data_IF_281120558395
#
_entry.id   IF_281120558395
#
_cell.length_a   1.000
_cell.length_b   1.000
_cell.length_c   1.000
_cell.angle_alpha   90.00
_cell.angle_beta   90.00
_cell.angle_gamma   90.00
#
_symmetry.space_group_name_H-M   'P 1'
#
loop_
_entity.id
_entity.type
_entity.pdbx_description
1 polymer ?
#
# COMPACT_ATOMS: atom_id res chain seq x y z
N UNK A 1 25.40 24.29 3.48
CA UNK A 1 24.65 24.58 4.90
C UNK A 1 24.09 24.05 5.26
N UNK A 2 23.38 23.45 6.13
CA UNK A 2 22.11 22.80 6.25
C UNK A 2 21.06 24.69 6.67
N UNK A 3 20.06 23.93 6.73
CA UNK A 3 18.98 24.85 6.63
C UNK A 3 19.13 25.03 7.94
N UNK A 4 18.50 26.56 8.44
CA UNK A 4 18.19 26.64 9.70
C UNK A 4 16.97 25.90 10.52
N UNK A 5 15.77 26.04 9.44
CA UNK A 5 14.75 25.65 9.43
C UNK A 5 14.68 23.92 9.57
N UNK A 6 15.69 23.15 9.35
CA UNK A 6 15.58 21.87 9.30
C UNK A 6 16.27 21.73 11.15
N UNK A 7 16.89 22.30 11.37
CA UNK A 7 17.49 22.45 12.73
C UNK A 7 16.61 22.54 14.01
N UNK A 8 15.94 23.69 13.35
CA UNK A 8 14.51 24.26 14.34
C UNK A 8 13.61 23.07 14.73
N UNK A 9 13.41 22.70 13.28
CA UNK A 9 12.33 21.00 13.28
C UNK A 9 12.78 19.92 14.10
N UNK A 10 14.05 19.62 14.06
CA UNK A 10 14.68 18.57 14.59
C UNK A 10 14.68 18.79 16.01
N UNK A 11 15.00 19.67 16.53
CA UNK A 11 14.97 20.24 17.80
C UNK A 11 13.17 20.33 18.11
N UNK A 12 12.31 21.02 18.05
CA UNK A 12 10.87 20.81 17.79
C UNK A 12 10.54 19.33 18.38
N UNK A 13 10.73 18.48 17.41
CA UNK A 13 10.50 17.56 17.41
C UNK A 13 11.06 16.38 18.29
N UNK A 14 12.14 16.85 18.59
CA UNK A 14 12.80 15.94 20.27
C UNK A 14 12.51 16.31 21.37
N UNK A 15 11.46 17.76 21.29
CA UNK A 15 11.15 18.37 22.34
C UNK A 15 10.08 17.77 22.63
N UNK A 16 8.90 17.98 21.66
CA UNK A 16 7.70 17.02 21.61
C UNK A 16 7.44 15.78 22.19
N UNK A 17 8.69 15.04 21.49
CA UNK A 17 8.95 13.63 21.91
C UNK A 17 9.34 13.26 23.25
N UNK A 18 9.96 14.19 23.77
CA UNK A 18 10.62 14.19 25.04
C UNK A 18 9.06 14.61 26.21
N UNK A 19 8.32 15.15 25.82
CA UNK A 19 6.86 15.97 26.63
C UNK A 19 5.98 14.67 26.24
N UNK A 20 5.99 13.59 24.96
CA UNK A 20 4.69 13.01 25.18
C UNK A 20 5.21 11.57 25.54
N UNK A 21 6.75 11.07 26.25
CA UNK A 21 7.02 9.72 26.60
C UNK A 21 6.59 10.23 27.97
N UNK A 22 6.65 10.90 29.06
CA UNK A 22 6.16 11.01 30.39
C UNK A 22 4.06 10.92 30.66
N UNK A 23 3.83 11.31 29.52
CA UNK A 23 2.24 11.23 29.29
C UNK A 23 1.54 9.92 28.49
N UNK A 24 2.48 8.98 28.01
CA UNK A 24 2.50 8.07 27.88
C UNK A 24 2.78 6.73 28.74
N UNK A 25 3.54 7.37 29.77
CA UNK A 25 4.06 6.73 30.98
C UNK A 25 2.37 6.60 31.88
N UNK A 26 2.04 8.16 32.19
CA UNK A 26 0.58 8.76 33.21
C UNK A 26 -0.45 8.18 32.60
N UNK A 27 -0.85 7.89 31.06
CA UNK A 27 -2.04 6.93 30.56
C UNK A 27 -1.79 5.42 31.08
N UNK A 28 -0.27 4.61 31.36
CA UNK A 28 -0.03 3.20 31.67
C UNK A 28 -0.81 3.15 33.26
N UNK A 29 -0.44 4.37 33.97
CA UNK A 29 -0.24 3.99 35.30
C UNK A 29 -1.74 4.38 35.87
N UNK A 30 -2.39 5.24 35.05
CA UNK A 30 -3.51 6.01 35.54
C UNK A 30 -4.02 5.52 36.55
N UNK A 31 -5.12 6.13 37.93
CA UNK A 31 -5.32 5.02 39.10
C UNK A 31 -6.63 5.34 38.90
N UNK A 32 -7.14 4.03 39.19
CA UNK A 32 -8.36 3.54 38.52
C UNK A 32 -9.32 4.09 39.47
N UNK A 33 -9.83 5.65 39.12
CA UNK A 33 -11.14 6.04 40.15
C UNK A 33 -12.59 5.66 39.44
N UNK A 34 -13.56 5.43 40.17
CA UNK A 34 -14.64 5.18 39.46
C UNK A 34 -15.26 6.13 38.88
N UNK A 35 -16.12 6.24 37.99
CA UNK A 35 -17.20 7.68 37.23
C UNK A 35 -16.11 8.52 36.71
N UNK A 36 -15.20 8.84 37.16
CA UNK A 36 -14.16 10.22 37.06
C UNK A 36 -12.40 9.30 35.83
N UNK A 37 -12.45 8.60 36.15
CA UNK A 37 -11.70 7.73 35.46
C UNK A 37 -11.50 7.61 34.27
N UNK A 38 -12.63 7.50 33.20
CA UNK A 38 -13.14 7.12 32.01
C UNK A 38 -12.64 8.34 31.49
N UNK A 39 -13.34 9.66 31.63
CA UNK A 39 -12.86 10.68 31.41
C UNK A 39 -11.98 11.31 30.91
N UNK A 40 -10.93 11.28 32.26
CA UNK A 40 -9.72 11.75 31.87
C UNK A 40 -8.29 10.45 31.15
N UNK A 41 -9.07 9.47 31.50
CA UNK A 41 -8.29 8.66 30.44
C UNK A 41 -8.30 8.51 29.02
N UNK A 42 -9.58 9.33 28.58
CA UNK A 42 -10.46 9.38 26.85
C UNK A 42 -9.61 11.02 27.09
N UNK A 43 -9.50 11.69 27.86
CA UNK A 43 -8.82 13.09 27.20
C UNK A 43 -7.39 13.11 27.18
N UNK A 44 -6.78 12.29 28.06
CA UNK A 44 -5.05 11.80 28.00
C UNK A 44 -4.60 11.20 26.98
N UNK A 45 -5.75 10.13 26.56
CA UNK A 45 -5.46 9.62 25.02
C UNK A 45 -5.72 10.17 24.32
N UNK A 46 -6.89 11.30 23.99
CA UNK A 46 -6.71 11.88 22.43
C UNK A 46 -5.52 13.09 22.46
N UNK A 47 -5.21 13.48 23.66
CA UNK A 47 -3.96 15.05 23.91
C UNK A 47 -2.66 14.14 23.17
N UNK A 48 -2.32 12.53 23.78
CA UNK A 48 -1.52 12.05 23.21
C UNK A 48 -1.38 11.37 21.92
N UNK A 49 -2.54 11.45 21.69
CA UNK A 49 -2.76 10.98 19.90
C UNK A 49 -2.50 11.97 19.01
N UNK A 50 -3.12 13.37 19.78
CA UNK A 50 -2.86 14.39 18.62
C UNK A 50 -1.40 14.65 18.54
N UNK A 51 -0.81 14.70 19.63
CA UNK A 51 0.88 15.00 20.13
C UNK A 51 1.45 14.25 19.23
N UNK A 52 1.26 12.89 18.95
CA UNK A 52 2.04 11.58 18.33
C UNK A 52 1.45 12.51 16.71
N UNK A 53 0.38 12.72 16.32
CA UNK A 53 0.22 12.99 14.74
C UNK A 53 0.77 14.20 14.40
N UNK A 54 0.75 15.50 15.37
CA UNK A 54 1.77 15.95 14.78
C UNK A 54 3.04 15.96 14.90
N UNK A 55 3.48 15.22 15.66
CA UNK A 55 5.17 14.88 15.81
C UNK A 55 5.21 13.77 14.25
N UNK A 56 4.65 13.37 13.65
CA UNK A 56 4.30 12.33 12.40
C UNK A 56 4.46 13.57 11.26
N UNK A 57 3.96 14.39 11.40
CA UNK A 57 3.60 15.43 10.43
C UNK A 57 4.61 16.36 10.23
N UNK A 58 5.26 16.31 11.35
CA UNK A 58 6.47 17.57 11.53
C UNK A 58 7.84 16.57 10.91
N UNK A 59 7.51 15.03 11.00
CA UNK A 59 8.27 14.03 10.65
C UNK A 59 8.66 13.83 9.43
N UNK A 60 7.21 13.94 8.56
CA UNK A 60 7.16 14.02 7.04
C UNK A 60 7.60 15.22 6.31
N UNK A 61 7.58 16.41 7.10
CA UNK A 61 7.98 17.26 6.22
C UNK A 61 9.52 17.78 6.88
N UNK A 62 10.07 16.99 7.63
CA UNK A 62 11.79 16.57 7.60
C UNK A 62 12.08 16.07 6.37
N UNK A 63 11.22 15.11 6.68
CA UNK A 63 11.41 13.97 5.13
C UNK A 63 11.73 14.65 3.57
N UNK A 64 10.72 14.98 3.51
CA UNK A 64 10.50 16.23 2.42
C UNK A 64 11.51 17.10 2.17
N UNK A 65 12.14 17.98 3.60
CA UNK A 65 13.43 18.91 3.28
C UNK A 65 14.94 17.99 3.37
N UNK A 66 14.58 16.81 3.56
CA UNK A 66 15.94 15.84 3.39
C UNK A 66 15.83 15.42 1.93
N UNK A 67 14.72 15.12 1.53
CA UNK A 67 14.54 14.69 -0.45
C UNK A 67 14.93 16.30 -0.80
N UNK A 68 14.50 17.11 -0.70
CA UNK A 68 15.37 18.65 -1.71
C UNK A 68 16.71 17.97 -1.50
N UNK A 69 17.14 18.39 -0.13
CA UNK A 69 18.45 18.47 0.36
C UNK A 69 19.17 17.45 -0.78
N UNK A 70 19.14 16.37 -0.68
CA UNK A 70 20.00 15.11 -1.08
C UNK A 70 19.34 15.34 -3.31
N UNK A 71 18.38 15.96 -3.69
CA UNK A 71 18.44 16.47 -4.90
C UNK A 71 19.11 16.71 -5.30
N UNK A 72 19.15 18.52 -4.55
CA UNK A 72 20.41 18.91 -4.37
C UNK A 72 21.97 18.82 -4.44
N UNK A 73 21.95 17.73 -4.12
CA UNK A 73 23.46 17.10 -3.88
C UNK A 73 23.98 16.23 -5.05
N UNK A 74 23.06 15.64 -5.82
CA UNK A 74 23.28 14.95 -6.91
C UNK A 74 23.46 15.78 -7.90
N UNK A 75 23.53 17.43 -7.95
CA UNK A 75 23.75 18.44 -8.98
C UNK A 75 25.19 18.86 -8.48
N UNK A 76 25.58 18.79 -7.32
CA UNK A 76 26.68 19.52 -7.17
C UNK A 76 27.79 18.38 -5.90
N UNK A 77 28.93 18.48 -6.36
CA UNK A 77 29.95 17.38 -6.02
C UNK A 77 30.36 18.61 -4.71
N UNK A 78 29.45 18.56 -3.91
CA UNK A 78 30.38 19.52 -2.97
C UNK A 78 31.37 18.93 -1.62
N UNK A 79 31.83 20.17 -1.05
CA UNK A 79 33.22 19.49 -0.20
C UNK A 79 33.11 18.83 1.07
N UNK A 80 33.79 17.49 0.85
CA UNK A 80 33.68 16.72 2.20
C UNK A 80 33.07 17.32 3.97
N UNK A 81 33.51 18.29 3.92
CA UNK A 81 33.08 18.65 5.22
C UNK A 81 31.65 19.14 5.58
N UNK A 82 30.90 19.46 4.61
CA UNK A 82 29.31 19.82 4.40
C UNK A 82 28.63 17.97 4.57
N UNK A 83 29.11 17.27 3.77
CA UNK A 83 28.68 16.07 3.82
C UNK A 83 28.77 15.59 4.93
N UNK A 84 29.89 15.36 5.96
CA UNK A 84 29.59 15.27 7.72
C UNK A 84 28.88 15.45 8.47
N UNK A 85 28.73 16.54 8.35
CA UNK A 85 27.10 17.40 9.11
C UNK A 85 26.13 16.65 8.51
N UNK A 86 25.67 16.89 7.15
CA UNK A 86 24.43 16.20 6.86
C UNK A 86 24.18 14.64 6.91
N UNK A 87 25.30 13.94 6.86
CA UNK A 87 25.18 12.38 7.27
C UNK A 87 24.78 12.35 8.97
N UNK A 88 25.62 13.79 9.94
CA UNK A 88 25.12 13.58 11.12
C UNK A 88 23.22 13.95 11.27
N UNK A 89 22.92 14.99 10.39
CA UNK A 89 21.84 15.31 10.10
C UNK A 89 20.35 13.96 9.83
N UNK A 90 21.12 13.32 9.07
CA UNK A 90 20.73 12.14 8.57
C UNK A 90 20.17 10.98 9.69
N UNK A 91 21.36 10.55 10.83
CA UNK A 91 21.55 9.72 11.46
C UNK A 91 20.36 10.21 12.72
N UNK A 92 20.74 11.81 12.91
CA UNK A 92 19.51 11.88 13.78
C UNK A 92 18.09 11.96 14.05
N UNK A 93 17.61 12.32 12.01
CA UNK A 93 16.41 12.09 12.15
C UNK A 93 16.28 10.60 11.72
N UNK A 94 16.92 9.40 11.67
CA UNK A 94 17.09 8.64 11.54
C UNK A 94 16.58 7.53 12.78
N UNK A 95 17.12 8.37 14.24
CA UNK A 95 16.98 7.73 15.48
C UNK A 95 15.50 8.42 15.96
N UNK A 96 15.18 10.02 15.62
CA UNK A 96 13.63 10.25 15.81
C UNK A 96 12.72 9.69 15.24
N UNK A 97 12.92 8.75 14.12
CA UNK A 97 11.90 8.28 13.90
C UNK A 97 11.39 6.63 14.26
N UNK A 98 12.90 6.47 14.73
CA UNK A 98 13.01 4.77 15.53
C UNK A 98 12.12 4.99 16.66
N UNK A 99 12.18 6.39 17.70
CA UNK A 99 11.75 6.74 18.66
C UNK A 99 10.05 7.45 18.87
N UNK A 100 9.78 7.82 17.70
CA UNK A 100 8.78 8.18 16.95
C UNK A 100 7.37 6.81 16.96
N UNK A 101 8.49 5.34 16.17
CA UNK A 101 7.82 4.64 16.17
C UNK A 101 7.31 3.20 17.67
N UNK A 102 8.69 3.38 18.32
CA UNK A 102 8.59 3.15 19.58
C UNK A 102 7.80 3.83 20.41
N UNK A 103 7.49 5.16 20.30
CA UNK A 103 6.39 6.27 21.14
C UNK A 103 4.70 5.26 20.83
N UNK A 104 4.77 5.10 19.38
CA UNK A 104 3.19 4.63 18.82
C UNK A 104 3.19 3.13 19.70
N UNK A 105 3.95 2.21 19.49
CA UNK A 105 4.29 1.15 19.96
C UNK A 105 3.52 1.14 22.06
N UNK A 106 4.17 2.01 22.29
CA UNK A 106 4.31 2.38 24.03
C UNK A 106 2.81 2.52 24.31
N UNK A 107 2.40 3.74 23.14
CA UNK A 107 1.26 4.66 23.34
C UNK A 107 0.42 3.28 23.34
N UNK A 108 0.20 2.44 22.56
CA UNK A 108 -0.48 1.62 22.38
C UNK A 108 -1.03 0.44 23.28
N UNK A 109 0.40 -0.56 23.90
CA UNK A 109 0.50 -0.72 25.16
C UNK A 109 -0.09 -0.23 26.23
N UNK A 110 0.14 1.06 26.36
CA UNK A 110 -0.55 2.19 27.60
C UNK A 110 -2.27 2.16 27.61
N UNK A 111 -2.79 2.38 26.39
CA UNK A 111 -3.99 2.35 25.87
C UNK A 111 -4.91 0.52 26.65
N UNK A 112 -3.99 -0.30 26.17
CA UNK A 112 -4.22 -1.67 26.23
C UNK A 112 -4.37 -1.94 28.19
N UNK A 113 -3.58 -1.39 28.45
CA UNK A 113 -2.93 -1.68 30.10
C UNK A 113 -4.02 -0.80 30.83
N UNK A 114 -4.21 0.12 30.69
CA UNK A 114 -5.62 1.57 30.89
C UNK A 114 -6.65 0.66 30.95
N UNK A 115 -7.27 0.27 29.64
CA UNK A 115 -8.10 -0.34 29.36
C UNK A 115 -8.53 -1.56 30.49
N UNK A 116 -7.57 -2.68 30.68
CA UNK A 116 -7.72 -3.91 31.47
C UNK A 116 -8.01 -3.00 32.75
N UNK A 117 -7.11 -2.30 33.28
CA UNK A 117 -7.26 -2.00 34.39
C UNK A 117 -9.20 -1.33 35.28
N UNK A 118 -9.46 -0.21 33.82
CA UNK A 118 -10.94 -0.27 34.08
C UNK A 118 -11.75 -1.23 33.78
N UNK A 119 -10.99 -1.96 32.88
CA UNK A 119 -12.53 -2.98 32.84
C UNK A 119 -12.60 -3.67 34.13
N UNK A 120 -11.25 -4.09 34.63
CA UNK A 120 -10.76 -5.04 36.49
C UNK A 120 -11.45 -4.27 36.99
N UNK A 121 -11.46 -2.45 37.31
CA UNK A 121 -12.39 -2.24 38.44
C UNK A 121 -13.86 -2.10 37.98
N UNK A 122 -14.26 -1.69 36.96
CA UNK A 122 -15.59 -2.01 36.75
C UNK A 122 -15.98 -3.33 37.19
N UNK A 123 -15.22 -4.62 36.90
CA UNK A 123 -15.79 -5.88 37.50
C UNK A 123 -15.90 -6.14 38.99
N UNK A 124 -14.99 -5.47 39.73
CA UNK A 124 -14.79 -5.16 40.82
C UNK A 124 -16.08 -4.42 41.64
N UNK A 125 -16.30 -3.32 40.98
CA UNK A 125 -17.76 -2.44 41.26
C UNK A 125 -19.17 -3.42 41.04
N UNK A 126 -19.14 -3.90 40.04
CA UNK A 126 -19.91 -5.02 39.79
C UNK A 126 -20.25 -6.01 40.94
N UNK A 127 -19.24 -6.61 41.19
CA UNK A 127 -19.17 -7.57 42.30
C UNK A 127 -19.46 -7.12 43.94
N UNK A 128 -19.10 -5.82 44.21
CA UNK A 128 -19.50 -4.80 45.75
C UNK A 128 -20.99 -4.53 45.41
N UNK A 129 -21.08 -4.26 43.79
CA UNK A 129 -22.92 -3.67 43.98
C UNK A 129 -23.87 -5.49 43.86
N UNK A 130 -23.59 -6.47 43.49
CA UNK A 130 -23.82 -7.73 44.13
C UNK A 130 -23.64 -8.42 45.18
N UNK A 131 -22.66 -8.17 45.82
CA UNK A 131 -22.15 -7.98 47.60
C UNK A 131 -23.30 -7.64 48.22
N UNK A 132 -23.26 -6.47 48.07
CA UNK A 132 -24.47 -5.63 48.52
C UNK A 132 -25.73 -6.33 48.47
N UNK A 133 -26.35 -6.48 47.58
CA UNK A 133 -28.23 -7.70 47.56
C UNK A 133 -27.76 -8.97 48.14
N UNK A 134 -26.64 -9.86 47.67
CA UNK A 134 -26.35 -10.97 48.54
C UNK A 134 -26.47 -11.06 49.63
N UNK A 135 -25.95 -10.05 50.40
CA UNK A 135 -26.29 -9.45 52.03
C UNK A 135 -27.33 -9.19 52.74
N UNK A 136 -28.26 -8.62 51.54
CA UNK A 136 -29.22 -9.21 52.01
C UNK A 136 -30.19 -9.82 51.88
N UNK A 137 -30.03 -10.51 51.76
CA UNK A 137 -31.36 -12.20 51.89
C UNK A 137 -31.31 -12.32 53.24
N UNK A 138 -30.67 -12.20 54.27
CA UNK A 138 -30.69 -12.49 55.73
C UNK A 138 -31.75 -11.94 56.52
N UNK A 139 -32.18 -10.59 56.04
CA UNK A 139 -32.78 -9.92 57.04
C UNK A 139 -34.52 -9.24 56.36
N UNK A 140 -34.67 -10.09 55.71
CA UNK A 140 -36.02 -10.55 55.52
C UNK A 140 -37.47 -10.59 55.79
N UNK A 141 -36.90 -11.67 56.85
CA UNK A 141 -37.88 -12.82 57.71
C UNK A 141 -38.24 -11.94 59.37
N UNK A 142 -37.88 -10.82 59.55
CA UNK A 142 -38.35 -9.73 60.69
C UNK A 142 -39.52 -9.18 60.19
N UNK A 143 -40.38 -8.49 59.13
CA UNK A 143 -41.31 -7.55 59.10
C UNK A 143 -42.47 -7.99 58.56
N UNK A 144 -42.45 -9.45 58.70
CA UNK A 144 -44.10 -9.96 58.13
C UNK A 144 -44.88 -11.21 59.42
N UNK A 145 -44.49 -10.41 60.94
CA UNK A 145 -44.96 -11.26 62.13
C UNK A 145 -45.61 -9.92 63.04
N UNK A 146 -46.94 -9.63 62.32
CA UNK A 146 -47.52 -8.42 62.77
C UNK A 146 -49.37 -8.57 62.01
N UNK A 147 -49.85 -9.34 61.65
CA UNK A 147 -51.39 -9.30 61.23
C UNK A 147 -52.29 -10.55 61.24
N UNK A 148 -52.01 -11.37 62.32
CA UNK A 148 -52.46 -12.45 63.11
C UNK A 148 -54.03 -12.08 63.94
N UNK A 149 -55.10 -11.84 63.33
CA UNK A 149 -56.46 -10.96 64.40
C UNK A 149 -57.56 -10.27 64.01
N UNK A 150 -57.14 -9.96 62.49
CA UNK A 150 -58.23 -8.67 61.93
C UNK A 150 -59.58 -9.35 61.47
N UNK A 151 -61.05 -8.91 61.76
CA UNK A 151 -61.87 -9.54 61.32
C UNK A 151 -61.92 -9.23 59.92
N UNK A 152 -62.82 -10.72 59.69
CA UNK A 152 -62.84 -10.91 58.22
C UNK A 152 -63.10 -9.76 57.29
N UNK A 153 -63.80 -8.60 57.25
CA UNK A 153 -64.41 -7.65 57.03
C UNK A 153 -63.05 -7.10 56.52
N UNK A 154 -61.73 -6.53 57.84
CA UNK A 154 -61.38 -5.78 57.79
C UNK A 154 -60.38 -6.78 56.52
N UNK A 155 -60.20 -7.81 55.87
CA UNK A 155 -59.46 -8.19 56.06
C UNK A 155 -59.99 -8.23 53.87
N UNK A 156 -61.29 -8.43 53.58
CA UNK A 156 -61.60 -7.78 52.69
C UNK A 156 -61.54 -6.36 52.34
N UNK A 157 -61.86 -5.60 53.32
CA UNK A 157 -61.44 -3.91 52.94
C UNK A 157 -60.20 -3.89 52.71
N UNK A 158 -59.47 -4.66 53.13
CA UNK A 158 -57.72 -4.53 53.08
C UNK A 158 -57.36 -4.89 51.61
N UNK A 159 -58.08 -5.81 51.39
CA UNK A 159 -57.70 -6.88 49.89
C UNK A 159 -58.76 -5.74 48.63
N UNK A 160 -59.65 -5.08 49.05
CA UNK A 160 -60.15 -4.09 48.29
C UNK A 160 -59.05 -3.08 47.52
N UNK A 161 -58.23 -2.59 48.52
CA UNK A 161 -57.62 -1.13 49.10
C UNK A 161 -56.45 -2.13 48.10
N UNK A 162 -56.21 -3.29 48.60
CA UNK A 162 -54.88 -3.94 47.84
C UNK A 162 -54.99 -3.66 45.96
N UNK A 163 -55.73 -4.52 46.03
CA UNK A 163 -56.51 -4.30 44.50
C UNK A 163 -56.66 -2.72 44.26
N UNK A 164 -56.86 -1.96 44.84
CA UNK A 164 -57.15 -0.58 43.93
C UNK A 164 -56.30 0.28 44.21
N UNK A 165 -54.69 -0.55 44.69
CA UNK A 165 -53.21 0.05 45.21
C UNK A 165 -52.61 -0.45 43.97
N UNK A 166 -52.80 -1.87 43.33
CA UNK A 166 -52.84 -2.37 42.13
C UNK A 166 -52.60 -2.12 40.94
N UNK A 167 -54.23 -1.54 40.94
CA UNK A 167 -54.81 -1.06 39.80
C UNK A 167 -54.30 0.40 39.19
N UNK A 168 -54.07 1.15 40.72
CA UNK A 168 -53.47 2.60 40.48
C UNK A 168 -51.89 2.11 40.05
N UNK A 169 -51.18 0.98 40.62
CA UNK A 169 -49.64 1.29 40.26
C UNK A 169 -49.86 0.33 38.97
N UNK A 170 -50.63 -0.27 38.44
CA UNK A 170 -50.80 -0.69 36.74
C UNK A 170 -50.76 0.38 36.35
N UNK A 171 -51.96 1.55 36.60
CA UNK A 171 -52.24 2.39 35.29
C UNK A 171 -50.80 3.52 35.43
N UNK A 172 -50.17 3.66 36.89
CA UNK A 172 -49.12 4.13 36.71
C UNK A 172 -47.89 3.59 35.87
N UNK A 173 -47.50 2.41 35.91
CA UNK A 173 -46.71 1.64 35.24
C UNK A 173 -47.11 1.91 33.94
N UNK A 174 -48.06 1.73 33.20
CA UNK A 174 -49.12 1.67 31.37
C UNK A 174 -48.35 3.31 31.38
N UNK A 175 -48.83 4.13 32.26
CA UNK A 175 -48.54 5.45 31.83
C UNK A 175 -46.63 5.96 31.22
N UNK A 176 -45.81 5.01 32.47
CA UNK A 176 -44.85 4.76 32.42
C UNK A 176 -43.97 4.42 31.09
N UNK A 177 -44.42 2.97 30.85
CA UNK A 177 -44.24 2.79 29.76
C UNK A 177 -45.04 3.20 28.56
N UNK A 178 -46.02 4.20 28.44
CA UNK A 178 -46.54 4.93 27.21
C UNK A 178 -45.32 5.71 26.86
N UNK A 179 -44.80 6.59 28.13
CA UNK A 179 -44.04 7.69 28.18
C UNK A 179 -42.43 6.91 27.21
N UNK A 180 -42.36 6.03 27.54
CA UNK A 180 -41.06 4.89 27.33
C UNK A 180 -41.20 4.76 25.54
N UNK A 181 -42.18 4.40 25.22
CA UNK A 181 -42.53 4.12 24.00
C UNK A 181 -42.83 4.81 23.41
N UNK A 182 -42.97 6.16 23.80
CA UNK A 182 -42.93 7.76 22.74
C UNK A 182 -41.12 7.97 22.36
N UNK A 183 -40.77 7.61 23.49
CA UNK A 183 -39.55 8.18 23.64
C UNK A 183 -38.50 6.95 22.88
N UNK A 184 -38.74 5.91 22.45
CA UNK A 184 -38.57 4.81 21.62
C UNK A 184 -38.77 4.81 20.41
N UNK A 185 -39.95 5.53 19.91
CA UNK A 185 -40.20 5.87 19.11
C UNK A 185 -39.65 7.29 18.09
N UNK A 186 -39.31 8.34 18.94
CA UNK A 186 -38.68 9.24 18.47
C UNK A 186 -37.21 9.16 18.38
N UNK A 187 -36.20 7.78 19.10
CA UNK A 187 -35.26 7.39 19.00
C UNK A 187 -35.27 6.47 17.47
N UNK A 188 -36.43 5.65 17.59
CA UNK A 188 -35.95 5.27 15.97
C UNK A 188 -36.28 5.63 14.86
N UNK A 189 -37.19 7.19 15.07
CA UNK A 189 -37.75 8.23 13.98
C UNK A 189 -35.77 8.79 13.85
N UNK A 190 -35.38 9.41 14.91
CA UNK A 190 -33.67 9.86 14.53
C UNK A 190 -33.19 9.06 14.15
N UNK A 191 -32.99 7.39 14.34
CA UNK A 191 -31.96 6.41 13.90
C UNK A 191 -32.55 6.72 12.32
N UNK A 192 -33.99 6.58 11.81
CA UNK A 192 -34.08 6.08 10.39
C UNK A 192 -33.73 7.42 9.69
N UNK A 193 -34.09 8.80 10.13
CA UNK A 193 -32.93 10.15 9.68
C UNK A 193 -31.61 10.26 9.66
N UNK A 194 -31.09 9.57 10.60
CA UNK A 194 -29.97 9.44 10.49
C UNK A 194 -29.21 8.64 9.28
N UNK A 195 -30.18 7.43 8.94
CA UNK A 195 -29.76 6.57 8.09
C UNK A 195 -29.80 6.79 6.67
N UNK A 196 -31.53 7.52 6.53
CA UNK A 196 -31.23 8.22 5.55
C UNK A 196 -30.18 9.79 4.84
N UNK A 197 -29.68 10.30 6.04
CA UNK A 197 -28.86 11.37 5.73
C UNK A 197 -27.62 10.56 5.31
N UNK A 198 -27.21 9.75 6.49
CA UNK A 198 -25.96 8.34 5.76
C UNK A 198 -26.35 8.03 4.26
N UNK A 199 -27.49 7.71 3.94
CA UNK A 199 -27.72 7.09 2.34
C UNK A 199 -27.69 8.29 1.44
N UNK A 200 -28.31 9.94 1.83
CA UNK A 200 -27.82 10.69 0.81
C UNK A 200 -26.27 11.32 0.66
N UNK A 201 -25.23 11.18 2.02
CA UNK A 201 -24.37 11.09 2.04
C UNK A 201 -23.60 9.88 1.45
N UNK A 202 -23.65 8.70 1.27
CA UNK A 202 -23.25 7.81 0.21
C UNK A 202 -23.39 8.49 -1.10
N UNK A 203 -24.52 8.49 -1.62
CA UNK A 203 -24.86 9.06 -2.86
C UNK A 203 -23.93 10.10 -3.37
N UNK A 204 -23.71 10.90 -2.68
CA UNK A 204 -23.25 12.16 -2.90
C UNK A 204 -21.48 12.24 -2.88
N UNK A 205 -21.31 10.95 -1.92
CA UNK A 205 -19.83 10.43 -2.44
C UNK A 205 -19.56 9.33 -3.56
N UNK A 206 -20.78 9.05 -3.86
CA UNK A 206 -20.60 8.08 -5.42
C UNK A 206 -20.36 8.73 -6.59
N UNK A 207 -21.50 10.22 -6.44
CA UNK A 207 -21.24 11.00 -7.34
C UNK A 207 -19.85 12.10 -7.39
N UNK A 208 -19.44 12.17 -6.50
CA UNK A 208 -17.82 12.83 -6.25
C UNK A 208 -16.80 12.00 -6.45
N UNK A 209 -16.95 10.57 -6.29
CA UNK A 209 -16.02 9.43 -6.97
C UNK A 209 -16.45 9.24 -8.29
N UNK A 210 -16.96 9.37 -9.15
CA UNK A 210 -17.40 9.53 -10.35
C UNK A 210 -16.99 10.36 -11.10
N UNK A 211 -16.73 12.13 -10.69
CA UNK A 211 -16.34 13.13 -11.00
C UNK A 211 -14.71 12.73 -10.64
N UNK A 212 -14.49 12.38 -10.10
CA UNK A 212 -13.09 12.24 -9.66
C UNK A 212 -12.35 11.10 -10.82
N UNK A 213 -12.89 10.43 -10.73
CA UNK A 213 -12.82 9.17 -11.70
C UNK A 213 -12.90 9.79 -13.33
N UNK A 214 -13.83 10.58 -13.49
CA UNK A 214 -14.28 10.75 -14.75
C UNK A 214 -12.57 11.69 -15.09
N UNK A 215 -12.31 12.98 -13.99
CA UNK A 215 -11.36 13.45 -13.96
C UNK A 215 -9.73 12.82 -14.42
N UNK A 216 -10.13 12.11 -13.37
CA UNK A 216 -8.34 10.87 -13.42
C UNK A 216 -8.52 10.10 -14.87
N UNK A 217 -9.53 9.72 -15.45
CA UNK A 217 -9.66 9.33 -16.59
C UNK A 217 -9.17 10.04 -17.67
N UNK A 218 -10.01 11.66 -17.76
CA UNK A 218 -9.16 12.68 -18.41
C UNK A 218 -7.96 12.93 -18.61
N UNK A 219 -7.13 13.33 -17.49
CA UNK A 219 -5.63 13.22 -17.22
C UNK A 219 -5.43 12.05 -17.92
N UNK A 220 -5.29 11.04 -17.18
CA UNK A 220 -4.89 9.26 -17.67
C UNK A 220 -4.74 9.49 -19.12
N UNK A 221 -5.65 9.40 -19.77
CA UNK A 221 -6.43 9.78 -21.15
C UNK A 221 -5.61 10.85 -22.23
N UNK A 222 -5.43 11.94 -21.39
CA UNK A 222 -4.79 12.97 -22.32
C UNK A 222 -3.16 13.34 -21.91
N UNK A 223 -2.87 12.61 -20.92
CA UNK A 223 -1.08 12.22 -20.62
C UNK A 223 -0.80 11.13 -21.62
N UNK A 224 -1.71 10.68 -21.73
CA UNK A 224 -1.08 9.29 -22.35
C UNK A 224 -1.20 9.37 -23.95
N UNK A 225 -2.10 10.01 -24.32
CA UNK A 225 -2.07 10.43 -26.15
C UNK A 225 -0.76 11.38 -26.17
N UNK A 226 -0.54 12.22 -25.30
CA UNK A 226 0.67 13.19 -25.52
C UNK A 226 1.81 12.00 -25.77
N UNK A 227 1.98 11.74 -24.44
CA UNK A 227 2.85 10.76 -24.77
C UNK A 227 3.04 9.78 -25.96
N UNK A 228 1.97 9.21 -26.43
CA UNK A 228 2.05 8.29 -27.85
C UNK A 228 2.71 9.54 -28.87
N UNK A 229 2.21 10.48 -28.69
CA UNK A 229 3.12 11.51 -30.18
C UNK A 229 4.30 12.09 -30.32
N UNK A 230 5.08 11.95 -28.85
CA UNK A 230 6.40 12.14 -28.25
C UNK A 230 7.22 11.03 -28.85
N UNK A 231 6.28 9.83 -28.18
CA UNK A 231 7.33 8.41 -28.74
C UNK A 231 7.29 8.37 -30.21
N UNK A 232 6.39 8.47 -31.15
CA UNK A 232 6.01 8.61 -32.62
C UNK A 232 7.10 8.97 -33.27
N UNK A 233 6.85 10.48 -32.77
CA UNK A 233 7.94 11.82 -33.49
C UNK A 233 9.98 10.91 -32.96
N UNK A 234 9.98 10.28 -31.41
CA UNK A 234 11.42 10.08 -31.71
C UNK A 234 11.35 9.16 -32.67
N UNK A 235 10.86 8.27 -32.34
CA UNK A 235 11.35 7.07 -33.59
C UNK A 235 10.94 7.08 -34.75
N UNK A 236 10.60 8.43 -35.53
CA UNK A 236 10.77 9.12 -36.72
C UNK A 236 12.07 9.26 -36.72
N UNK A 237 12.13 10.40 -35.66
CA UNK A 237 13.69 11.01 -35.79
C UNK A 237 14.86 10.50 -35.62
N UNK A 238 14.69 8.69 -34.89
CA UNK A 238 15.66 7.94 -34.79
C UNK A 238 15.75 7.12 -36.15
N UNK A 239 14.43 6.70 -37.13
CA UNK A 239 14.53 6.58 -38.09
C UNK A 239 14.96 6.97 -39.17
N UNK A 240 15.14 8.63 -39.33
CA UNK A 240 15.59 9.20 -40.26
C UNK A 240 17.21 9.48 -39.96
N UNK A 241 17.60 9.60 -38.79
CA UNK A 241 19.18 9.55 -38.31
C UNK A 241 19.71 8.14 -38.69
N UNK A 242 19.11 7.18 -38.27
CA UNK A 242 19.63 6.24 -38.75
C UNK A 242 19.81 5.92 -40.02
N UNK A 243 18.84 6.33 -41.07
CA UNK A 243 18.96 6.34 -42.55
C UNK A 243 20.14 7.16 -43.19
N UNK A 244 20.46 8.54 -42.22
CA UNK A 244 20.93 9.40 -42.71
C UNK A 244 22.32 9.17 -42.64
N UNK A 245 22.80 8.42 -41.30
CA UNK A 245 24.17 7.82 -40.97
C UNK A 245 24.33 6.30 -41.91
N UNK A 246 23.59 5.62 -42.54
CA UNK A 246 23.16 4.52 -43.14
C UNK A 246 23.78 5.02 -44.52
N UNK A 247 23.26 6.18 -44.91
CA UNK A 247 23.06 6.66 -46.42
C UNK A 247 24.11 7.47 -46.52
N UNK A 248 24.48 8.15 -45.38
CA UNK A 248 25.73 8.94 -45.16
C UNK A 248 27.20 8.76 -45.26
N UNK A 249 27.11 7.95 -43.79
CA UNK A 249 28.50 7.19 -43.39
C UNK A 249 29.20 5.86 -44.27
N UNK A 250 27.67 5.24 -44.43
CA UNK A 250 28.28 3.80 -44.79
C UNK A 250 28.42 3.61 -46.35
N UNK A 251 27.66 4.58 -47.15
CA UNK A 251 27.80 4.38 -48.61
C UNK A 251 28.82 5.29 -49.22
N UNK A 252 29.56 6.02 -48.17
CA UNK A 252 30.37 7.12 -49.06
C UNK A 252 31.81 6.72 -48.58
N UNK A 253 32.61 7.25 -47.13
CA UNK A 253 33.82 6.96 -47.03
C UNK A 253 33.71 5.54 -46.31
N UNK A 254 32.71 4.59 -46.54
CA UNK A 254 33.06 2.89 -46.09
C UNK A 254 33.49 1.98 -47.60
N UNK A 255 33.27 3.20 -48.38
CA UNK A 255 33.82 2.64 -49.61
C UNK A 255 35.42 3.10 -50.02
N UNK A 256 35.55 4.10 -49.68
CA UNK A 256 36.85 4.91 -49.51
C UNK A 256 38.14 3.89 -47.96
N UNK A 257 37.64 3.86 -46.85
CA UNK A 257 37.85 2.75 -46.18
C UNK A 257 38.07 1.02 -46.63
N UNK A 258 37.31 1.03 -46.99
CA UNK A 258 37.10 -1.01 -47.33
C UNK A 258 38.02 -0.44 -49.38
N UNK A 259 38.03 0.31 -49.82
CA UNK A 259 38.97 0.27 -51.31
C UNK A 259 40.74 0.53 -50.16
N UNK A 260 40.74 1.19 -49.85
CA UNK A 260 42.22 2.31 -49.35
C UNK A 260 42.94 0.83 -48.71
N UNK A 261 42.70 0.10 -47.58
CA UNK A 261 43.69 -1.02 -47.58
C UNK A 261 43.48 -1.99 -47.66
N UNK A 262 42.71 -2.32 -48.77
CA UNK A 262 42.59 -3.59 -50.06
C UNK A 262 43.88 -2.95 -51.19
N UNK A 263 43.67 -2.03 -51.40
CA UNK A 263 44.77 -0.82 -52.43
C UNK A 263 45.83 -1.17 -51.89
N UNK A 264 46.17 -0.54 -50.73
CA UNK A 264 47.51 -0.58 -49.91
C UNK A 264 48.11 -1.79 -49.64
N UNK A 265 47.09 -2.89 -49.22
CA UNK A 265 47.69 -4.46 -49.42
C UNK A 265 47.74 -4.89 -50.84
N UNK A 266 46.96 -4.34 -51.58
CA UNK A 266 47.82 -5.13 -53.10
C UNK A 266 49.09 -4.69 -53.09
N UNK A 267 49.32 -3.26 -52.76
CA UNK A 267 50.58 -2.57 -53.08
C UNK A 267 52.17 -3.33 -52.46
N UNK A 268 51.36 -3.61 -51.29
CA UNK A 268 52.62 -4.45 -49.93
C UNK A 268 52.51 -5.75 -50.28
N UNK A 269 51.89 -6.59 -51.07
CA UNK A 269 51.21 -7.69 -51.72
C UNK A 269 52.08 -8.16 -52.66
N UNK A 270 52.03 -7.22 -53.72
CA UNK A 270 52.84 -7.26 -55.04
C UNK A 270 53.70 -7.43 -55.06
N UNK A 271 54.80 -6.36 -54.39
CA UNK A 271 56.38 -6.49 -54.31
C UNK A 271 56.77 -7.85 -53.63
N UNK A 272 55.84 -8.48 -52.43
CA UNK A 272 56.59 -9.28 -51.64
C UNK A 272 55.65 -10.72 -52.43
N UNK A 273 55.03 -10.81 -52.57
CA UNK A 273 54.38 -11.89 -54.19
C UNK A 273 54.81 -12.38 -55.53
N UNK A 274 55.75 -11.26 -55.95
CA UNK A 274 55.80 -11.24 -57.49
C UNK A 274 57.04 -11.18 -57.98
N UNK A 275 58.07 -11.38 -56.72
CA UNK A 275 59.69 -10.77 -57.22
C UNK A 275 60.14 -11.79 -58.04
N UNK A 276 59.85 -11.86 -59.47
CA UNK A 276 60.81 -12.17 -60.55
C UNK A 276 60.49 -11.40 -61.75
N UNK A 277 60.59 -10.60 -62.75
CA UNK A 277 60.18 -10.60 -63.66
C UNK A 277 59.87 -9.29 -64.02
N UNK A 278 61.05 -8.35 -63.91
CA UNK A 278 61.64 -7.48 -65.72
C UNK A 278 61.09 -6.40 -66.01
N UNK A 279 62.23 -5.10 -66.22
CA UNK A 279 62.27 -4.27 -67.66
C UNK A 279 61.02 -3.23 -67.64
N UNK A 280 61.42 -2.12 -67.40
CA UNK A 280 61.97 -0.90 -68.14
C UNK A 280 60.73 -1.21 -69.28
N UNK A 281 59.67 0.14 -69.34
CA UNK A 281 59.99 0.84 -70.44
C UNK A 281 59.20 2.45 -70.18
N UNK A 282 59.72 3.14 -69.98
CA UNK A 282 59.72 4.60 -70.18
C UNK A 282 59.05 4.55 -71.61
N UNK A 283 57.96 5.43 -71.80
CA UNK A 283 57.51 5.92 -73.47
C UNK A 283 56.78 7.22 -73.32
N UNK A 284 57.18 8.62 -73.44
CA UNK A 284 55.97 9.86 -74.41
C UNK A 284 55.34 9.10 -75.07
N UNK A 285 54.14 9.42 -76.17
CA UNK A 285 54.50 10.20 -77.04
C UNK A 285 52.46 10.86 -76.68
N UNK A 286 52.32 11.59 -77.30
CA UNK A 286 50.96 12.72 -77.45
C UNK A 286 50.25 11.83 -78.67
N UNK A 287 49.24 12.66 -78.32
CA UNK A 287 47.51 13.29 -78.93
C UNK A 287 46.89 12.82 -79.79
N UNK A 288 45.90 12.85 -79.82
CA UNK A 288 44.43 12.56 -80.33
C UNK A 288 43.48 11.96 -80.75
N UNK A 289 42.45 12.78 -80.90
CA UNK A 289 41.27 11.34 -81.88
C UNK A 289 40.04 10.75 -81.48
N UNK A 290 39.35 11.22 -81.05
CA UNK A 290 37.70 11.64 -81.57
C UNK A 290 36.63 10.03 -81.86
N UNK A 291 35.69 10.06 -80.64
CA UNK A 291 34.53 9.42 -81.54
C UNK A 291 33.77 8.47 -81.67
N UNK A 292 33.05 8.18 -81.24
CA UNK A 292 31.72 6.69 -81.64
C UNK A 292 31.47 5.52 -80.78
N UNK A 293 30.71 5.70 -80.39
CA UNK A 293 29.38 4.51 -80.85
C UNK A 293 28.90 3.43 -80.22
N UNK A 294 28.41 3.44 -79.30
CA UNK A 294 26.61 2.69 -79.14
C UNK A 294 26.90 1.10 -78.90
N UNK A 295 25.91 0.37 -77.82
CA UNK A 295 25.31 -0.65 -78.03
C UNK A 295 25.25 -1.71 -77.85
N UNK A 296 24.85 -2.70 -77.42
CA UNK A 296 23.26 -3.56 -77.46
C UNK A 296 23.55 -4.49 -76.51
N UNK A 297 22.75 -4.81 -75.38
CA UNK A 297 21.75 -6.22 -75.39
C UNK A 297 22.13 -6.96 -74.14
N UNK A 298 21.24 -7.90 -73.23
CA UNK A 298 19.68 -8.09 -73.24
C UNK A 298 19.15 -9.21 -72.45
N UNK A 299 18.12 -9.32 -72.84
CA UNK A 299 17.26 -10.06 -71.94
C UNK A 299 16.57 -10.31 -70.42
N UNK A 300 15.58 -9.92 -69.92
CA UNK A 300 14.30 -9.94 -71.19
C UNK A 300 13.13 -10.63 -70.07
N UNK A 301 11.75 -9.60 -70.80
CA UNK A 301 10.31 -10.62 -71.03
C UNK A 301 9.64 -10.75 -69.60
N UNK A 302 8.84 -10.20 -69.57
CA UNK A 302 6.90 -10.00 -70.67
C UNK A 302 6.15 -9.45 -69.48
N UNK A 303 5.39 -8.77 -70.45
CA UNK A 303 3.83 -8.79 -70.34
C UNK A 303 2.95 -7.52 -69.48
N UNK A 304 2.93 -6.43 -69.56
CA UNK A 304 1.76 -5.86 -70.38
C UNK A 304 0.54 -6.43 -69.47
N UNK A 305 -0.70 -5.19 -69.05
CA UNK A 305 -0.93 -4.32 -69.32
C UNK A 305 -2.07 -4.39 -68.38
N UNK A 306 -2.61 -2.64 -68.43
CA UNK A 306 -3.84 -1.89 -68.28
C UNK A 306 -4.37 -1.48 -66.60
N UNK A 307 -4.20 -0.22 -66.42
CA UNK A 307 -5.44 0.25 -65.28
C UNK A 307 -6.52 0.52 -65.92
N UNK A 308 -7.51 1.61 -65.20
CA UNK A 308 -8.40 1.33 -64.11
C UNK A 308 -10.18 1.10 -64.57
N UNK A 309 -11.13 1.80 -64.00
CA UNK A 309 -11.53 2.11 -62.66
C UNK A 309 -12.77 1.11 -61.98
N UNK A 310 -13.08 1.91 -60.94
CA UNK A 310 -14.59 2.04 -60.11
C UNK A 310 -15.01 0.38 -59.71
N UNK A 311 -16.08 0.94 -58.34
CA UNK A 311 -17.51 0.33 -58.60
C UNK A 311 -17.09 -0.70 -57.42
N UNK A 312 -17.53 -0.52 -56.27
CA UNK A 312 -18.91 -1.09 -55.38
C UNK A 312 -19.49 -0.42 -54.79
N UNK A 313 -20.51 -1.05 -54.78
CA UNK A 313 -22.02 -0.73 -53.96
C UNK A 313 -22.59 -2.51 -53.73
N UNK A 314 -22.93 -2.37 -52.65
CA UNK A 314 -24.14 -3.39 -52.74
C UNK A 314 -24.05 -4.92 -51.20
N UNK A 315 -23.84 -4.20 -50.08
CA UNK A 315 -25.78 -5.71 -49.79
C UNK A 315 -25.38 -6.43 -48.27
N UNK A 316 -25.55 -6.15 -47.62
CA UNK A 316 -26.67 -6.54 -46.25
C UNK A 316 -26.14 -8.22 -46.06
N UNK A 317 -26.49 -8.03 -44.67
CA UNK A 317 -27.10 -9.44 -43.66
C UNK A 317 -26.18 -9.71 -42.81
N UNK A 318 -26.71 -10.03 -41.53
CA UNK A 318 -27.52 -10.24 -40.86
C UNK A 318 -27.35 -10.21 -39.18
N UNK A 319 -28.44 -9.23 -38.87
CA UNK A 319 -28.35 -9.29 -37.08
C UNK A 319 -29.37 -10.27 -36.73
N UNK A 320 -29.58 -11.29 -35.62
CA UNK A 320 -30.47 -12.22 -35.13
C UNK A 320 -30.03 -12.22 -33.37
N UNK A 321 -30.42 -11.34 -32.94
CA UNK A 321 -30.96 -11.91 -30.95
C UNK A 321 -30.26 -12.42 -30.18
N UNK A 322 -30.26 -12.44 -29.10
CA UNK A 322 -31.01 -12.64 -27.66
C UNK A 322 -30.12 -13.75 -26.76
N UNK A 323 -30.59 -13.97 -25.66
CA UNK A 323 -29.63 -14.09 -24.59
C UNK A 323 -29.70 -15.47 -24.13
N UNK A 324 -28.91 -15.78 -22.74
CA UNK A 324 -29.45 -16.16 -21.39
C UNK A 324 -29.64 -15.48 -19.81
N UNK A 325 -30.62 -15.69 -18.94
CA UNK A 325 -30.43 -15.47 -18.02
C UNK A 325 -30.10 -17.17 -17.35
N UNK A 326 -29.83 -16.83 -15.95
CA UNK A 326 -29.79 -18.16 -14.86
C UNK A 326 -29.61 -17.38 -13.45
N UNK A 327 -30.54 -17.27 -12.53
CA UNK A 327 -30.36 -17.51 -10.89
C UNK A 327 -29.17 -17.42 -10.16
N UNK A 328 -29.41 -17.06 -9.03
CA UNK A 328 -29.35 -17.57 -7.76
C UNK A 328 -29.41 -16.81 -7.01
N UNK A 329 -30.50 -16.39 -5.84
CA UNK A 329 -30.22 -15.89 -4.89
C UNK A 329 -29.91 -16.70 -3.66
N UNK A 330 -29.09 -16.14 -2.79
CA UNK A 330 -29.12 -16.98 -1.62
C UNK A 330 -28.94 -16.19 -0.93
N UNK A 331 -30.05 -16.20 0.45
CA UNK A 331 -30.42 -15.57 1.50
C UNK A 331 -29.19 -15.92 2.20
N UNK A 332 -28.29 -14.43 3.05
CA UNK A 332 -27.46 -14.87 4.23
C UNK A 332 -27.89 -13.99 5.48
N UNK A 333 -28.34 -14.29 6.63
CA UNK A 333 -28.34 -13.70 7.80
C UNK A 333 -27.51 -12.54 8.42
N UNK A 334 -27.94 -11.27 8.36
CA UNK A 334 -27.37 -10.44 9.31
C UNK A 334 -26.90 -11.10 10.22
N UNK A 335 -25.59 -11.18 10.56
CA UNK A 335 -25.09 -11.11 11.96
C UNK A 335 -24.24 -10.03 12.56
N UNK A 336 -24.91 -9.96 13.76
CA UNK A 336 -23.94 -8.02 14.31
C UNK A 336 -22.22 -8.43 14.13
N UNK A 337 -21.49 -7.32 13.74
CA UNK A 337 -19.91 -7.34 13.60
C UNK A 337 -19.70 -6.70 14.98
N UNK A 338 -19.69 -8.04 15.49
CA UNK A 338 -18.62 -7.29 17.28
C UNK A 338 -17.38 -8.02 17.35
N UNK A 339 -17.33 -9.83 17.38
CA UNK A 339 -16.40 -9.92 17.37
C UNK A 339 -15.03 -10.09 16.30
N UNK A 340 -14.85 -9.03 14.87
CA UNK A 340 -13.70 -9.19 14.28
C UNK A 340 -12.60 -8.75 14.74
N UNK A 341 -13.31 -7.72 15.82
CA UNK A 341 -11.93 -6.69 16.29
C UNK A 341 -10.93 -7.47 17.22
N UNK A 342 -11.55 -8.48 18.13
CA UNK A 342 -10.94 -9.07 18.93
C UNK A 342 -9.92 -10.08 18.21
N UNK A 343 -10.38 -10.81 17.23
CA UNK A 343 -8.79 -11.63 16.61
C UNK A 343 -7.98 -10.76 15.73
N UNK A 344 -8.21 -9.97 15.43
CA UNK A 344 -7.09 -8.76 14.68
C UNK A 344 -6.50 -7.92 16.00
N UNK A 345 -6.66 -7.86 17.05
CA UNK A 345 -6.30 -7.26 17.90
C UNK A 345 -5.25 -8.27 18.70
N UNK A 346 -5.62 -9.46 19.01
CA UNK A 346 -4.70 -10.86 19.06
C UNK A 346 -3.61 -11.32 18.28
N UNK A 347 -3.93 -10.82 16.95
CA UNK A 347 -2.90 -11.43 15.43
C UNK A 347 -1.83 -10.26 16.11
N UNK A 348 -2.61 -8.81 15.91
CA UNK A 348 -1.54 -8.01 15.95
C UNK A 348 -0.22 -8.01 17.60
N UNK A 349 -0.77 -8.44 18.74
CA UNK A 349 -0.10 -8.40 19.83
C UNK A 349 0.80 -9.92 19.65
N UNK A 350 0.57 -11.32 18.83
CA UNK A 350 1.24 -12.46 18.13
C UNK A 350 2.18 -11.47 17.33
N UNK A 351 2.07 -10.64 15.83
CA UNK A 351 2.97 -10.27 15.30
C UNK A 351 4.06 -9.03 15.78
N UNK A 352 3.85 -8.37 16.83
CA UNK A 352 4.64 -8.06 17.71
C UNK A 352 5.17 -8.48 18.60
N UNK A 353 5.02 -9.41 19.31
CA UNK A 353 5.86 -10.54 19.82
C UNK A 353 6.50 -11.10 19.39
N UNK A 354 6.04 -12.08 17.98
CA UNK A 354 7.55 -12.36 16.66
C UNK A 354 8.08 -11.18 16.16
N UNK A 355 8.26 -10.41 16.07
CA UNK A 355 9.12 -8.98 15.33
C UNK A 355 9.93 -8.70 16.37
N UNK A 356 10.08 -8.80 18.01
CA UNK A 356 10.92 -8.82 19.01
C UNK A 356 11.56 -9.89 19.46
N UNK A 357 11.31 -11.20 19.11
CA UNK A 357 12.38 -12.60 18.88
C UNK A 357 13.21 -12.20 17.99
N UNK A 358 12.62 -11.83 16.54
CA UNK A 358 13.82 -11.94 15.46
C UNK A 358 14.98 -11.35 15.32
N UNK A 359 15.02 -10.34 15.49
CA UNK A 359 15.98 -9.06 15.75
C UNK A 359 17.29 -9.27 16.16
N UNK A 360 17.32 -10.66 16.54
CA UNK A 360 18.91 -11.40 17.20
C UNK A 360 19.51 -12.69 16.53
N UNK A 361 18.65 -13.36 15.87
CA UNK A 361 19.26 -14.26 15.07
C UNK A 361 19.40 -14.24 13.79
N UNK A 362 20.50 -14.44 12.82
CA UNK A 362 20.78 -14.24 11.71
C UNK A 362 20.34 -15.67 11.25
N UNK A 363 20.10 -16.03 9.75
CA UNK A 363 19.67 -16.64 9.03
C UNK A 363 20.77 -17.70 8.90
N UNK A 364 21.01 -18.91 10.51
CA UNK A 364 22.28 -20.04 9.96
C UNK A 364 21.58 -21.28 9.27
N UNK A 365 21.58 -21.90 8.13
CA UNK A 365 21.26 -22.62 7.49
C UNK A 365 21.70 -23.96 8.40
N UNK A 366 22.28 -23.85 9.43
CA UNK A 366 22.73 -24.98 10.45
C UNK A 366 22.34 -25.62 11.46
N UNK A 367 21.28 -25.04 11.69
CA UNK A 367 20.43 -25.63 13.00
C UNK A 367 19.11 -26.32 12.90
N UNK A 368 19.14 -27.15 11.84
CA UNK A 368 17.96 -28.07 11.43
C UNK A 368 18.27 -29.62 12.33
N UNK A 369 17.68 -29.19 13.56
CA UNK A 369 16.95 -30.88 14.18
C UNK A 369 17.02 -32.02 13.80
N UNK A 370 17.73 -33.38 13.83
CA UNK A 370 17.23 -33.83 13.12
C UNK A 370 16.26 -34.90 12.87
N UNK A 371 15.37 -34.25 13.86
CA UNK A 371 13.78 -35.07 13.81
C UNK A 371 12.93 -34.37 12.58
N UNK A 372 13.38 -32.55 12.66
CA UNK A 372 12.28 -31.45 11.83
C UNK A 372 13.15 -32.17 10.21
N UNK A 373 13.88 -32.81 10.01
CA UNK A 373 14.81 -32.73 8.37
C UNK A 373 14.01 -34.17 8.02
N UNK A 374 13.81 -34.89 8.87
CA UNK A 374 12.82 -36.36 8.58
C UNK A 374 11.07 -36.03 8.43
N UNK A 375 10.69 -34.60 9.20
CA UNK A 375 9.16 -34.65 8.67
C UNK A 375 8.84 -34.36 7.51
N UNK A 376 10.12 -33.32 7.02
CA UNK A 376 10.07 -32.04 5.65
C UNK A 376 10.56 -33.40 4.32
N UNK A 377 11.02 -34.76 4.74
CA UNK A 377 11.79 -35.92 3.99
C UNK A 377 10.17 -36.52 3.59
N UNK A 378 8.99 -36.44 4.79
CA UNK A 378 7.46 -36.85 4.70
C UNK A 378 6.44 -36.45 3.87
N UNK A 379 7.05 -35.18 3.60
CA UNK A 379 5.82 -34.32 2.59
C UNK A 379 6.11 -35.07 1.48
N UNK A 380 4.91 -34.57 0.76
CA UNK A 380 5.17 -35.07 -0.72
C UNK A 380 5.31 -33.99 -1.94
N UNK A 381 6.51 -34.23 -2.59
CA UNK A 381 7.53 -33.08 -3.07
C UNK A 381 6.28 -32.33 -3.99
N UNK A 382 5.99 -31.96 -3.79
CA UNK A 382 4.86 -30.45 -5.19
C UNK A 382 5.46 -30.61 -6.27
N UNK A 383 4.73 -31.49 -7.52
CA UNK A 383 5.19 -31.58 -8.87
C UNK A 383 5.16 -30.46 -9.71
N UNK A 384 4.81 -29.08 -8.96
CA UNK A 384 4.99 -27.83 -9.85
C UNK A 384 5.98 -26.64 -9.23
N UNK A 385 6.60 -27.50 -8.86
CA UNK A 385 8.18 -26.66 -8.09
C UNK A 385 9.57 -27.11 -9.33
N UNK A 386 9.52 -26.44 -10.44
CA UNK A 386 10.53 -26.85 -11.39
C UNK A 386 12.03 -26.45 -10.66
N UNK A 387 12.43 -27.13 -10.10
CA UNK A 387 14.06 -26.81 -9.10
C UNK A 387 14.92 -26.65 -10.91
N UNK A 388 15.67 -25.36 -11.16
CA UNK A 388 16.91 -25.37 -11.72
C UNK A 388 17.97 -26.05 -11.25
N UNK A 389 18.42 -27.59 -12.37
CA UNK A 389 19.54 -27.87 -12.06
C UNK A 389 20.50 -27.85 -12.40
N UNK A 390 21.98 -26.92 -11.65
CA UNK A 390 22.73 -26.16 -12.11
C UNK A 390 23.66 -27.36 -11.64
N UNK A 391 24.61 -27.73 -13.16
CA UNK A 391 25.50 -28.29 -12.92
C UNK A 391 27.43 -27.97 -12.76
N UNK A 392 27.40 -28.19 -11.32
CA UNK A 392 28.63 -27.72 -11.01
C UNK A 392 29.85 -28.78 -11.08
N UNK A 393 30.37 -28.05 -12.15
CA UNK A 393 31.70 -28.95 -12.46
C UNK A 393 32.51 -28.75 -11.66
N UNK A 394 32.84 -30.34 -11.10
CA UNK A 394 34.19 -30.23 -10.18
C UNK A 394 35.24 -30.08 -10.91
N UNK A 395 35.97 -29.16 -10.87
CA UNK A 395 37.28 -28.76 -11.25
C UNK A 395 38.25 -29.27 -9.63
N UNK A 396 38.91 -30.46 -9.45
CA UNK A 396 39.87 -31.31 -8.50
C UNK A 396 40.90 -31.14 -9.47
N UNK A 397 41.73 -30.07 -9.34
CA UNK A 397 43.21 -30.15 -9.16
C UNK A 397 43.90 -30.88 -7.97
N UNK A 398 44.62 -32.20 -8.45
CA UNK A 398 45.37 -32.36 -7.50
C UNK A 398 46.58 -32.86 -7.84
N UNK A 399 47.67 -31.58 -7.76
CA UNK A 399 48.76 -31.89 -7.43
C UNK A 399 49.05 -33.05 -6.26
N UNK A 400 50.33 -33.46 -6.21
CA UNK A 400 51.02 -34.50 -5.62
C UNK A 400 51.14 -36.05 -6.01
N UNK A 401 51.64 -36.52 -6.31
CA UNK A 401 53.23 -37.29 -6.40
C UNK A 401 53.87 -37.73 -7.53
#
# INVERSE_FOLDING_TARGET
MISPGLQTRINSLSTTHKQTTPLIQRLQNLPVAPGSGDDARLELGAEIHLRLKEMEEQMELLRVELEQLETTRNRKRESGAREAERERVVVVIGKLEEDLKSARIQFRKAQLQAKRNAEAARQKERQLLFAGVEGGEGTEHIRRKGRAGLTHDALVASASEDVTAALKRTHQLMQAELSRSQFAQDTLEQSTAALSSLSESYSTLDTLLASSRSLAASLLRSQKSDTWYLETAFYLLIGTIVWLVFRRILYGPLWWMLWMPLKLMARIIVPIFGGMGLANTSKSTQLSGSLTSISLGNSGTSLLSGTPPTVISGVTSKSTAEPPLLSSVHDQETGIPQAENESIVDEIENIVKKENDNSEKGTNVDDISPEERRRQEQLPRNPKKRMHEETIMDEQGKDEL
#
